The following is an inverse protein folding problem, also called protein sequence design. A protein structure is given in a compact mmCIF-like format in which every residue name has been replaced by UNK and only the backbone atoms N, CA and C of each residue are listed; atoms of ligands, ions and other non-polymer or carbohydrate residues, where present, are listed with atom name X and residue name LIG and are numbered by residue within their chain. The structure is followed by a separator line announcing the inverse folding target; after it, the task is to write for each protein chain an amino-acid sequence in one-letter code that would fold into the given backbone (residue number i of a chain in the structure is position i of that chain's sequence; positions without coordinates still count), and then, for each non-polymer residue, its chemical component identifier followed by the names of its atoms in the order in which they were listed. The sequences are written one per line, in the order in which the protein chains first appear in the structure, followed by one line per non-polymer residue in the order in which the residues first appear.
data_IF_368035052713
#
_entry.id   IF_368035052713
#
_cell.length_a   1.000
_cell.length_b   1.000
_cell.length_c   1.000
_cell.angle_alpha   90.00
_cell.angle_beta   90.00
_cell.angle_gamma   90.00
#
_symmetry.space_group_name_H-M   'P 1'
#
loop_
_entity.id
_entity.type
_entity.pdbx_description
1 polymer ?
#
# COMPACT_ATOMS: atom_id res chain seq x y z
N UNK A 1 25.48 -51.08 -46.73
CA UNK A 1 25.06 -49.61 -46.63
C UNK A 1 24.74 -49.41 -45.35
N UNK A 2 25.69 -48.35 -44.88
CA UNK A 2 26.05 -48.08 -43.20
C UNK A 2 24.57 -47.62 -42.24
N UNK A 3 24.04 -48.08 -41.62
CA UNK A 3 22.47 -47.65 -40.87
C UNK A 3 23.28 -46.06 -40.59
N UNK A 4 23.18 -44.64 -40.67
CA UNK A 4 23.56 -43.90 -40.24
C UNK A 4 22.00 -43.74 -38.76
N UNK A 5 22.88 -43.85 -37.39
CA UNK A 5 21.55 -43.15 -36.62
C UNK A 5 21.14 -41.69 -36.70
N UNK A 6 20.11 -41.11 -36.37
CA UNK A 6 19.59 -40.20 -36.08
C UNK A 6 18.47 -40.25 -35.06
N UNK A 7 19.87 -39.73 -33.70
CA UNK A 7 19.42 -39.78 -32.30
C UNK A 7 18.38 -38.40 -32.35
N UNK A 8 17.40 -38.04 -31.84
CA UNK A 8 17.09 -36.55 -31.94
C UNK A 8 17.31 -35.55 -30.17
N UNK A 9 17.97 -35.42 -30.11
CA UNK A 9 18.28 -35.17 -28.47
C UNK A 9 16.87 -33.91 -28.78
N UNK A 10 16.06 -33.99 -27.76
CA UNK A 10 15.19 -32.70 -27.33
C UNK A 10 15.92 -31.75 -26.14
N UNK A 11 16.13 -30.95 -26.61
CA UNK A 11 16.43 -29.87 -25.61
C UNK A 11 15.41 -29.20 -24.44
N UNK A 12 14.82 -30.13 -23.74
CA UNK A 12 13.79 -29.00 -23.07
C UNK A 12 14.28 -28.10 -22.07
N UNK A 13 14.49 -26.88 -22.76
CA UNK A 13 14.71 -26.02 -21.69
C UNK A 13 13.72 -25.98 -20.48
N UNK A 14 14.80 -25.95 -19.63
CA UNK A 14 13.61 -26.32 -18.19
C UNK A 14 14.09 -24.78 -17.61
N UNK A 15 12.75 -24.40 -18.18
CA UNK A 15 12.26 -22.98 -17.34
C UNK A 15 12.23 -23.10 -15.55
N UNK A 16 13.31 -23.03 -15.01
CA UNK A 16 13.23 -22.64 -13.48
C UNK A 16 12.74 -21.56 -13.27
N UNK A 17 11.46 -21.69 -13.09
CA UNK A 17 10.71 -20.49 -12.67
C UNK A 17 11.04 -20.97 -11.34
N UNK A 18 12.18 -19.92 -10.80
CA UNK A 18 12.34 -19.71 -9.49
C UNK A 18 11.35 -18.79 -8.85
N UNK A 19 10.16 -18.92 -8.16
CA UNK A 19 9.31 -18.11 -7.35
C UNK A 19 9.99 -17.20 -6.49
N UNK A 20 11.11 -16.41 -6.90
CA UNK A 20 11.95 -15.34 -6.43
C UNK A 20 10.58 -14.81 -5.76
N UNK A 21 9.84 -14.92 -4.78
CA UNK A 21 9.17 -14.26 -4.19
C UNK A 21 8.71 -12.75 -4.21
N UNK A 22 8.22 -12.17 -5.32
CA UNK A 22 8.38 -10.43 -5.67
C UNK A 22 8.10 -9.96 -4.50
N UNK A 23 9.43 -9.35 -4.18
CA UNK A 23 8.72 -8.19 -3.55
C UNK A 23 8.01 -7.66 -3.17
N UNK A 24 6.47 -7.84 -1.92
CA UNK A 24 5.45 -6.46 -1.47
C UNK A 24 4.80 -5.86 -2.58
N UNK A 25 4.75 -6.94 -3.33
CA UNK A 25 3.25 -6.31 -4.68
C UNK A 25 2.26 -6.37 -3.71
N UNK A 26 1.48 -4.95 -4.33
CA UNK A 26 -0.17 -5.23 -3.89
C UNK A 26 -1.31 -6.57 -4.82
N UNK A 27 -1.78 -6.98 -4.17
CA UNK A 27 -1.96 -8.78 -3.88
C UNK A 27 -3.56 -8.23 -5.00
N UNK A 28 -3.58 -8.06 -6.51
CA UNK A 28 -4.57 -7.21 -7.45
C UNK A 28 -5.83 -8.98 -7.37
N UNK A 29 -4.83 -10.11 -6.97
CA UNK A 29 -5.98 -11.33 -7.16
C UNK A 29 -7.37 -11.00 -6.00
N UNK A 30 -6.31 -10.60 -4.60
CA UNK A 30 -7.42 -10.31 -3.13
C UNK A 30 -8.06 -9.43 -3.73
N UNK A 31 -7.81 -8.41 -4.58
CA UNK A 31 -8.53 -6.78 -5.16
C UNK A 31 -9.96 -7.90 -5.94
N UNK A 32 -9.05 -8.58 -6.88
CA UNK A 32 -10.63 -9.25 -7.81
C UNK A 32 -11.58 -9.55 -7.17
N UNK A 33 -11.50 -10.54 -5.95
CA UNK A 33 -12.00 -11.46 -5.46
C UNK A 33 -12.99 -10.76 -4.70
N UNK A 34 -12.38 -9.17 -3.86
CA UNK A 34 -13.41 -7.99 -3.49
C UNK A 34 -14.08 -7.64 -4.42
N UNK A 35 -13.74 -7.46 -5.51
CA UNK A 35 -14.87 -6.09 -6.24
C UNK A 35 -15.39 -7.16 -6.62
N UNK A 36 -16.12 -8.73 -6.70
CA UNK A 36 -17.21 -9.45 -7.02
C UNK A 36 -17.08 -8.88 -8.70
N UNK A 37 -16.24 -9.16 -9.57
CA UNK A 37 -16.36 -8.69 -10.80
C UNK A 37 -17.77 -9.69 -11.74
N UNK A 38 -18.52 -8.86 -12.62
CA UNK A 38 -19.28 -9.57 -13.69
C UNK A 38 -17.67 -10.10 -14.89
N UNK A 39 -18.80 -11.18 -15.63
CA UNK A 39 -17.61 -11.93 -16.22
C UNK A 39 -17.40 -10.99 -17.57
N UNK A 40 -18.04 -10.09 -18.13
CA UNK A 40 -17.54 -8.90 -18.54
C UNK A 40 -16.23 -8.15 -18.23
N UNK A 41 -15.97 -7.85 -16.83
CA UNK A 41 -15.23 -6.92 -16.61
C UNK A 41 -14.22 -8.19 -15.96
N UNK A 42 -14.16 -9.48 -15.69
CA UNK A 42 -13.05 -10.13 -15.62
C UNK A 42 -11.78 -10.29 -16.66
N UNK A 43 -12.28 -10.33 -17.71
CA UNK A 43 -11.25 -9.99 -19.11
C UNK A 43 -10.17 -8.71 -18.78
N UNK A 44 -10.96 -7.76 -19.21
CA UNK A 44 -10.43 -6.41 -19.56
C UNK A 44 -9.41 -5.91 -17.66
N UNK A 45 -10.22 -6.25 -16.60
CA UNK A 45 -9.03 -6.51 -15.48
C UNK A 45 -7.85 -7.12 -15.02
N UNK A 46 -8.01 -8.16 -15.75
CA UNK A 46 -6.85 -9.45 -16.18
C UNK A 46 -5.67 -8.53 -16.93
N UNK A 47 -6.24 -8.51 -17.99
CA UNK A 47 -5.30 -7.54 -19.11
C UNK A 47 -4.83 -5.99 -18.60
N UNK A 48 -5.73 -5.98 -17.62
CA UNK A 48 -4.93 -4.65 -17.09
C UNK A 48 -4.00 -4.52 -16.20
N UNK A 49 -4.25 -5.92 -15.35
CA UNK A 49 -3.37 -6.00 -14.67
C UNK A 49 -2.10 -6.38 -14.38
N UNK A 50 -1.84 -7.87 -15.90
CA UNK A 50 -0.75 -8.21 -16.49
C UNK A 50 0.00 -6.91 -17.08
N UNK A 51 -0.59 -6.02 -17.51
CA UNK A 51 -0.21 -4.69 -18.63
C UNK A 51 0.49 -3.94 -17.27
N UNK A 52 -0.03 -3.90 -16.25
CA UNK A 52 0.80 -2.68 -15.59
C UNK A 52 2.16 -3.65 -14.74
N UNK A 53 1.61 -4.63 -14.25
CA UNK A 53 2.61 -5.45 -13.82
C UNK A 53 4.32 -6.17 -14.71
N UNK A 54 3.81 -6.20 -15.80
CA UNK A 54 4.97 -5.84 -16.62
C UNK A 54 5.65 -4.58 -16.91
N UNK A 55 5.05 -3.49 -17.03
CA UNK A 55 5.39 -2.20 -17.17
C UNK A 55 6.44 -1.70 -15.63
N UNK A 56 6.04 -2.64 -14.60
CA UNK A 56 6.86 -2.95 -13.38
C UNK A 56 7.83 -3.40 -13.29
N UNK A 57 7.86 -4.13 -13.73
CA UNK A 57 9.14 -4.81 -13.56
C UNK A 57 10.21 -4.33 -14.93
N UNK A 58 9.90 -3.61 -15.83
CA UNK A 58 10.64 -2.79 -16.72
C UNK A 58 11.05 -1.77 -15.74
N UNK A 59 10.14 -0.84 -15.11
CA UNK A 59 10.57 0.37 -14.56
C UNK A 59 11.33 0.12 -13.27
N UNK A 60 11.29 -0.95 -12.79
CA UNK A 60 12.08 -1.58 -11.59
C UNK A 60 13.73 -2.19 -12.26
N UNK A 61 13.51 -2.81 -13.18
CA UNK A 61 14.91 -3.35 -13.88
C UNK A 61 15.79 -1.54 -14.49
N UNK A 62 15.09 -1.31 -14.96
CA UNK A 62 16.02 0.52 -15.42
C UNK A 62 16.24 1.08 -14.38
N UNK A 63 15.51 1.03 -12.80
CA UNK A 63 15.90 1.83 -11.86
C UNK A 63 17.60 0.58 -11.39
N UNK A 64 17.18 -0.56 -11.02
CA UNK A 64 18.82 -1.19 -11.14
C UNK A 64 19.78 -1.15 -11.58
N UNK A 65 19.33 -0.57 -13.51
CA UNK A 65 20.72 -0.57 -14.31
C UNK A 65 21.37 0.49 -14.10
N UNK A 66 20.15 2.03 -13.69
CA UNK A 66 20.76 3.15 -13.80
C UNK A 66 21.25 3.46 -12.20
N UNK A 67 21.22 2.35 -10.95
CA UNK A 67 21.91 2.64 -10.17
C UNK A 67 20.89 3.43 -9.32
N UNK A 68 19.81 4.05 -9.87
CA UNK A 68 18.63 4.95 -8.99
C UNK A 68 17.56 3.92 -7.90
N UNK A 69 18.12 2.44 -7.55
CA UNK A 69 17.13 1.55 -7.20
C UNK A 69 16.94 1.88 -5.09
N UNK A 70 16.82 3.38 -4.82
CA UNK A 70 16.89 3.90 -3.37
C UNK A 70 15.32 3.23 -3.10
N UNK A 71 15.24 2.92 -1.95
CA UNK A 71 13.87 2.71 -1.90
C UNK A 71 12.67 3.82 -1.69
N UNK A 72 13.04 4.91 -1.70
CA UNK A 72 12.25 6.19 -1.90
C UNK A 72 11.73 5.88 -3.21
N UNK A 73 12.98 6.12 -4.14
CA UNK A 73 12.57 6.40 -5.72
C UNK A 73 11.53 5.20 -6.34
N UNK A 74 12.10 3.97 -5.61
CA UNK A 74 11.65 3.00 -5.96
C UNK A 74 9.67 2.90 -5.44
N UNK A 75 9.58 3.48 -4.15
CA UNK A 75 8.22 3.60 -3.42
C UNK A 75 7.34 4.59 -4.30
N UNK A 76 8.26 5.50 -4.69
CA UNK A 76 7.53 6.78 -5.43
C UNK A 76 7.18 6.32 -7.20
N UNK A 77 7.89 5.70 -7.58
CA UNK A 77 7.82 4.77 -8.86
C UNK A 77 6.19 4.14 -8.87
N UNK A 78 6.33 2.90 -7.91
CA UNK A 78 5.07 2.22 -8.04
C UNK A 78 4.20 3.08 -7.00
N UNK A 79 4.17 4.21 -6.32
CA UNK A 79 2.89 5.11 -5.85
C UNK A 79 2.09 5.33 -7.58
N UNK A 80 2.90 5.92 -8.19
CA UNK A 80 2.67 6.53 -9.06
C UNK A 80 1.57 5.64 -10.16
N UNK A 81 3.02 4.46 -10.54
CA UNK A 81 2.01 3.39 -11.15
C UNK A 81 0.77 2.89 -10.76
N UNK A 82 0.72 2.79 -9.22
CA UNK A 82 -0.98 2.47 -8.82
C UNK A 82 -2.07 3.24 -8.76
N UNK A 83 -1.23 4.77 -8.83
CA UNK A 83 -2.51 5.72 -8.54
C UNK A 83 -3.31 5.58 -10.35
N UNK A 84 -1.82 5.87 -11.61
CA UNK A 84 -2.27 5.24 -12.52
C UNK A 84 -3.26 4.19 -12.85
N UNK A 85 -2.82 3.45 -12.23
CA UNK A 85 -3.48 1.88 -12.35
C UNK A 85 -4.82 1.87 -11.77
N UNK A 86 -4.96 2.65 -10.83
CA UNK A 86 -6.75 2.53 -10.26
C UNK A 86 -7.30 3.47 -11.04
N UNK A 87 -6.89 4.69 -12.07
CA UNK A 87 -7.36 5.61 -12.97
C UNK A 87 -8.55 4.49 -14.13
N UNK A 88 -6.99 3.58 -14.83
CA UNK A 88 -7.50 2.91 -16.10
C UNK A 88 -9.05 1.87 -15.44
N UNK A 89 -8.17 1.15 -14.01
CA UNK A 89 -9.66 0.62 -14.02
C UNK A 89 -10.80 0.90 -13.71
N UNK A 90 -11.01 2.48 -13.39
CA UNK A 90 -12.32 2.96 -13.13
C UNK A 90 -13.04 3.07 -14.56
N UNK A 91 -12.48 2.77 -15.63
CA UNK A 91 -13.18 2.72 -17.23
C UNK A 91 -13.59 1.44 -16.98
N UNK A 92 -13.58 0.53 -16.60
CA UNK A 92 -14.58 -0.93 -16.48
C UNK A 92 -15.36 -0.86 -15.00
N UNK A 93 -15.03 -0.36 -13.88
CA UNK A 93 -15.51 -0.92 -12.93
C UNK A 93 -16.55 0.13 -12.53
N UNK A 94 -17.78 -0.19 -11.97
CA UNK A 94 -18.77 0.66 -11.27
C UNK A 94 -18.82 1.12 -10.21
N UNK A 95 -19.54 1.67 -9.98
CA UNK A 95 -19.33 3.29 -9.04
C UNK A 95 -19.22 2.56 -7.17
N UNK A 96 -19.34 1.29 -6.49
CA UNK A 96 -19.28 0.54 -5.71
C UNK A 96 -18.03 -0.09 -5.67
N UNK A 97 -18.00 -0.52 -6.82
CA UNK A 97 -16.23 -1.35 -7.30
C UNK A 97 -15.15 -0.08 -6.85
N UNK A 98 -15.57 1.01 -7.79
CA UNK A 98 -14.37 1.66 -7.40
C UNK A 98 -14.26 2.44 -6.33
N UNK A 99 -15.08 2.51 -5.22
CA UNK A 99 -14.50 2.63 -3.56
C UNK A 99 -13.60 1.38 -3.13
N UNK A 100 -13.91 0.19 -3.64
CA UNK A 100 -13.36 -0.74 -2.81
C UNK A 100 -11.73 -1.07 -3.70
N UNK A 101 -12.01 -0.80 -4.97
CA UNK A 101 -10.68 -0.76 -5.66
C UNK A 101 -9.04 0.55 -5.10
N UNK A 102 -10.02 1.67 -4.48
CA UNK A 102 -9.72 2.90 -3.82
C UNK A 102 -9.25 2.32 -2.29
N UNK A 103 -10.24 2.27 -2.13
CA UNK A 103 -10.05 1.74 -0.29
C UNK A 103 -8.48 0.86 -0.41
N UNK A 104 -8.60 0.01 -1.30
CA UNK A 104 -7.80 -1.82 -1.54
C UNK A 104 -6.47 -1.04 -1.90
N UNK A 105 -6.31 -0.07 -3.28
CA UNK A 105 -5.00 0.72 -3.87
C UNK A 105 -4.39 1.71 -2.15
N UNK A 106 -4.95 2.30 -1.88
CA UNK A 106 -4.94 3.12 -0.28
C UNK A 106 -4.43 2.52 0.41
N UNK A 107 -4.89 1.43 1.19
CA UNK A 107 -4.54 0.81 2.22
C UNK A 107 -3.08 -0.12 2.18
N UNK A 108 -3.03 -0.63 0.62
CA UNK A 108 -1.83 -1.68 0.56
C UNK A 108 -0.69 -0.61 -0.09
N UNK A 109 -0.94 0.59 -0.44
CA UNK A 109 0.23 1.44 -1.05
C UNK A 109 1.63 1.78 -0.32
N UNK A 110 2.48 1.00 -0.81
CA UNK A 110 4.02 1.27 -0.57
C UNK A 110 4.62 2.07 -0.21
N UNK A 111 4.96 2.51 1.05
CA UNK A 111 5.67 3.69 2.10
C UNK A 111 4.74 4.31 2.42
N UNK A 112 3.47 4.27 2.37
CA UNK A 112 2.57 4.86 3.33
C UNK A 112 2.22 4.53 4.15
N UNK A 113 2.73 5.65 5.48
CA UNK A 113 2.54 5.21 6.85
C UNK A 113 1.87 6.21 7.90
N UNK A 114 0.52 6.45 6.83
CA UNK A 114 -0.52 6.62 7.86
C UNK A 114 -2.13 6.85 7.83
N UNK A 115 -2.60 7.63 8.32
CA UNK A 115 -4.11 7.42 7.87
C UNK A 115 -4.57 7.89 6.54
N UNK A 116 -5.14 8.47 5.50
CA UNK A 116 -5.27 8.46 4.80
C UNK A 116 -5.52 10.11 4.42
N UNK A 117 -5.30 10.90 3.39
CA UNK A 117 -5.45 12.70 3.42
C UNK A 117 -7.26 12.81 2.91
N UNK A 118 -7.69 11.79 2.75
CA UNK A 118 -9.30 11.82 2.90
C UNK A 118 -10.07 11.32 4.01
N UNK A 119 -9.60 11.13 5.02
CA UNK A 119 -9.68 10.88 6.69
C UNK A 119 -9.64 11.84 7.31
N UNK A 120 -8.34 12.20 7.07
CA UNK A 120 -7.82 13.26 7.61
C UNK A 120 -8.67 14.68 7.54
N UNK A 121 -8.66 15.16 6.25
CA UNK A 121 -9.80 16.06 5.76
C UNK A 121 -11.07 16.07 6.37
N UNK A 122 -11.22 14.90 6.38
CA UNK A 122 -12.76 14.09 7.33
C UNK A 122 -12.88 14.62 8.41
N UNK A 123 -11.96 14.11 9.49
CA UNK A 123 -11.76 14.66 10.47
C UNK A 123 -11.41 15.87 10.81
N UNK A 124 -11.11 16.90 9.91
CA UNK A 124 -11.12 18.33 9.94
C UNK A 124 -12.21 18.75 10.29
N UNK A 125 -12.80 18.17 9.16
CA UNK A 125 -14.34 18.60 8.61
C UNK A 125 -15.41 18.56 9.68
N UNK A 126 -15.68 17.56 9.97
CA UNK A 126 -16.73 16.76 10.81
C UNK A 126 -16.60 16.85 12.36
N UNK A 127 -15.36 17.09 12.96
CA UNK A 127 -14.98 17.73 13.74
C UNK A 127 -15.00 18.93 14.51
N UNK A 128 -14.96 19.68 13.12
CA UNK A 128 -15.22 21.29 12.47
C UNK A 128 -13.94 21.67 13.72
N UNK A 129 -13.08 20.87 13.28
CA UNK A 129 -11.18 21.68 14.01
C UNK A 129 -11.37 23.37 13.70
N UNK A 130 -10.87 24.15 14.20
CA UNK A 130 -10.33 25.90 13.83
C UNK A 130 -8.87 25.80 13.35
N UNK A 131 -8.33 26.74 13.50
CA UNK A 131 -7.18 26.79 12.57
C UNK A 131 -6.01 26.22 13.42
N UNK A 132 -6.28 26.39 14.91
CA UNK A 132 -5.54 26.12 15.70
C UNK A 132 -5.49 24.90 16.28
N UNK A 133 -6.63 24.38 16.25
CA UNK A 133 -6.44 22.78 16.30
C UNK A 133 -6.22 21.78 14.91
N UNK A 134 -6.60 22.34 13.77
CA UNK A 134 -6.07 21.65 12.47
C UNK A 134 -4.47 21.30 12.71
N UNK A 135 -3.61 22.94 12.68
CA UNK A 135 -2.21 22.92 12.78
C UNK A 135 -1.91 22.01 14.10
N UNK A 136 -2.11 21.61 15.66
CA UNK A 136 -1.84 20.60 16.12
C UNK A 136 -1.99 19.75 15.52
N UNK A 137 -3.16 18.97 15.36
CA UNK A 137 -4.00 17.91 14.64
C UNK A 137 -2.69 17.22 14.12
N UNK A 138 -2.31 17.48 12.91
CA UNK A 138 -1.55 18.53 11.72
C UNK A 138 0.01 17.54 12.16
N UNK A 139 0.36 18.52 12.97
CA UNK A 139 1.37 17.86 13.91
C UNK A 139 1.69 17.09 14.95
N UNK A 140 0.52 16.71 15.42
CA UNK A 140 0.39 15.62 16.72
C UNK A 140 0.48 14.44 15.38
N UNK A 141 -0.09 14.18 14.62
CA UNK A 141 0.09 12.88 13.74
C UNK A 141 1.48 13.00 13.03
N UNK A 142 2.44 14.03 12.41
CA UNK A 142 3.53 14.44 11.40
C UNK A 142 4.74 13.65 12.93
N UNK A 143 4.50 14.49 14.27
CA UNK A 143 5.33 14.56 15.47
C UNK A 143 5.51 12.54 15.78
N UNK A 144 4.18 11.99 15.80
CA UNK A 144 4.25 10.43 15.22
C UNK A 144 5.18 9.42 14.38
N UNK A 145 4.84 9.93 13.33
CA UNK A 145 5.76 9.50 12.28
C UNK A 145 6.61 9.52 12.10
N UNK A 146 8.12 11.32 12.41
CA UNK A 146 9.02 10.73 12.55
C UNK A 146 9.76 10.26 13.67
N UNK A 147 8.70 10.12 15.08
CA UNK A 147 9.12 9.67 15.54
C UNK A 147 9.29 7.73 15.50
N UNK A 148 7.89 7.68 14.72
CA UNK A 148 8.13 5.83 14.86
C UNK A 148 9.28 5.97 13.48
N UNK A 149 9.42 6.42 12.43
CA UNK A 149 10.46 6.35 11.17
C UNK A 149 11.85 6.38 12.21
N UNK A 150 12.17 7.41 13.06
CA UNK A 150 13.81 7.71 13.58
C UNK A 150 13.88 6.45 14.54
N UNK A 151 12.93 5.39 14.83
CA UNK A 151 13.07 4.10 16.13
C UNK A 151 13.37 3.02 14.55
N UNK A 152 13.28 3.70 13.54
CA UNK A 152 13.47 2.30 12.33
C UNK A 152 14.81 1.60 13.12
N UNK A 153 16.06 1.86 12.97
CA UNK A 153 17.23 1.59 13.37
C UNK A 153 17.13 0.62 14.43
N UNK A 154 15.85 0.93 15.47
CA UNK A 154 16.15 -0.36 16.73
C UNK A 154 15.21 -1.29 16.65
N UNK A 155 14.65 -1.43 15.39
CA UNK A 155 13.98 -2.91 15.13
C UNK A 155 14.60 -3.41 13.80
N UNK A 156 15.14 -3.00 12.98
CA UNK A 156 16.04 -3.56 11.91
C UNK A 156 15.28 -5.11 10.94
N UNK A 157 13.76 -4.44 11.10
CA UNK A 157 12.79 -5.23 10.41
C UNK A 157 12.52 -6.60 11.53
N UNK A 158 12.56 -6.34 12.26
CA UNK A 158 11.74 -7.18 13.86
C UNK A 158 10.58 -6.82 13.95
N UNK A 159 9.60 -7.47 13.64
CA UNK A 159 8.14 -7.12 13.38
C UNK A 159 7.82 -6.94 14.98
N UNK A 160 8.05 -7.35 15.85
CA UNK A 160 7.48 -7.64 17.17
C UNK A 160 8.03 -6.54 17.50
N UNK A 161 9.10 -5.86 17.74
CA UNK A 161 9.70 -4.73 18.10
C UNK A 161 9.13 -3.19 17.59
N UNK A 162 9.00 -3.56 16.07
CA UNK A 162 8.44 -2.49 15.34
C UNK A 162 6.78 -2.41 15.86
N UNK A 163 6.23 -3.21 16.30
CA UNK A 163 4.94 -3.26 16.84
C UNK A 163 4.81 -2.78 17.94
N UNK A 164 6.20 -3.30 18.88
CA UNK A 164 6.03 -2.41 20.80
C UNK A 164 6.71 -0.78 20.08
N UNK A 165 7.10 -0.51 19.47
CA UNK A 165 7.42 1.22 19.22
C UNK A 165 6.53 1.95 18.40
N UNK A 166 5.67 1.57 17.73
CA UNK A 166 4.39 1.76 16.86
C UNK A 166 3.20 1.86 18.02
N UNK A 167 3.15 0.93 19.11
CA UNK A 167 2.05 1.07 19.79
C UNK A 167 2.28 2.08 20.87
N UNK A 168 3.72 2.33 21.53
CA UNK A 168 4.33 3.21 22.21
C UNK A 168 4.03 4.78 21.90
N UNK A 169 4.31 4.92 20.30
CA UNK A 169 4.35 6.27 19.64
C UNK A 169 2.66 6.68 19.66
N UNK A 170 2.08 5.61 19.32
CA UNK A 170 0.31 5.65 18.96
C UNK A 170 -0.08 6.01 20.36
N UNK A 171 0.26 5.24 21.29
CA UNK A 171 -0.60 5.78 22.78
C UNK A 171 -0.05 7.04 23.03
N UNK A 172 1.25 7.59 23.14
CA UNK A 172 1.50 8.93 23.31
C UNK A 172 0.28 10.11 22.35
N UNK A 173 0.36 9.69 20.81
CA UNK A 173 -0.36 10.72 19.81
C UNK A 173 -1.71 10.23 20.49
N UNK A 174 -2.52 9.26 20.17
CA UNK A 174 -3.51 9.58 21.32
C UNK A 174 -3.64 10.11 22.16
N UNK A 175 -2.86 10.32 23.59
CA UNK A 175 -2.87 11.02 24.45
C UNK A 175 -3.13 12.30 24.08
N UNK A 176 -2.20 12.93 23.06
CA UNK A 176 -1.81 14.10 22.75
C UNK A 176 -3.17 14.99 21.87
N UNK A 177 -3.65 13.56 20.99
CA UNK A 177 -4.78 14.08 20.17
C UNK A 177 -6.09 14.03 21.33
N UNK A 178 -6.07 13.37 22.76
CA UNK A 178 -7.35 13.98 23.48
C UNK A 178 -7.30 14.76 24.58
N UNK A 179 -5.90 15.77 24.44
CA UNK A 179 -5.99 16.66 25.31
C UNK A 179 -6.39 17.90 24.49
N UNK A 180 -6.35 18.09 22.64
CA UNK A 180 -6.14 19.21 21.71
C UNK A 180 -8.31 18.74 21.62
N UNK A 181 -8.69 17.38 21.45
CA UNK A 181 -10.20 17.59 21.09
C UNK A 181 -10.76 17.72 22.09
N UNK A 182 -12.21 18.25 22.60
CA UNK A 182 -12.94 18.31 23.43
C UNK A 182 -13.54 16.88 23.71
N UNK A 183 -14.05 16.59 24.45
CA UNK A 183 -14.71 15.08 24.65
C UNK A 183 -15.35 14.41 23.78
N UNK A 184 -16.29 15.58 23.21
CA UNK A 184 -16.99 14.96 21.94
C UNK A 184 -16.62 14.66 20.76
N UNK A 185 -15.87 16.05 20.81
CA UNK A 185 -14.62 15.50 19.06
C UNK A 185 -13.94 14.71 19.46
N UNK A 186 -13.10 13.83 20.28
CA UNK A 186 -12.64 12.89 20.81
C UNK A 186 -13.02 11.46 20.60
N UNK A 187 -14.73 11.19 21.08
CA UNK A 187 -15.43 10.25 20.84
C UNK A 187 -15.69 9.91 19.15
N UNK A 188 -16.18 11.09 18.69
CA UNK A 188 -15.99 10.92 17.15
C UNK A 188 -14.61 11.13 16.02
N UNK A 189 -13.68 11.57 16.44
CA UNK A 189 -12.78 11.01 16.06
C UNK A 189 -12.46 9.23 15.87
N UNK A 190 -12.55 8.67 17.61
CA UNK A 190 -12.46 7.43 17.42
C UNK A 190 -13.76 7.10 16.20
N UNK A 191 -14.38 7.00 16.48
CA UNK A 191 -15.46 6.50 15.18
C UNK A 191 -14.99 6.58 14.10
N UNK A 192 -14.09 8.07 13.57
CA UNK A 192 -13.87 7.97 12.20
C UNK A 192 -13.11 7.29 11.70
N UNK A 193 -11.74 6.84 12.77
CA UNK A 193 -10.70 6.35 12.44
C UNK A 193 -11.18 5.20 12.62
N UNK A 194 -12.43 4.20 12.42
CA UNK A 194 -12.85 3.07 12.64
C UNK A 194 -12.62 2.93 10.91
N UNK A 195 -13.12 3.56 10.57
CA UNK A 195 -13.27 3.36 8.58
C UNK A 195 -12.40 2.72 8.17
N UNK A 196 -11.07 3.35 8.56
CA UNK A 196 -9.74 3.07 7.87
C UNK A 196 -8.66 2.10 8.93
N UNK A 197 -7.92 1.48 8.77
CA UNK A 197 -6.94 0.61 9.86
C UNK A 197 -5.98 1.48 9.52
N UNK A 198 -5.12 2.15 10.29
CA UNK A 198 -4.04 2.99 10.32
C UNK A 198 -2.59 2.19 9.53
N UNK A 199 -2.48 2.39 8.21
CA UNK A 199 -1.65 2.35 7.49
C UNK A 199 -0.05 2.05 7.80
N UNK A 200 0.81 0.87 7.82
CA UNK A 200 1.88 0.32 8.46
C UNK A 200 1.73 0.35 10.02
N UNK A 201 0.24 -0.01 10.63
CA UNK A 201 0.46 -0.82 11.69
C UNK A 201 0.80 -1.96 11.65
N UNK A 202 1.82 -2.53 12.57
CA UNK A 202 2.26 -3.85 12.43
C UNK A 202 1.40 -4.64 13.49
N UNK A 203 1.09 -5.64 13.16
CA UNK A 203 0.18 -6.06 13.64
C UNK A 203 0.83 -7.55 13.69
N UNK A 204 1.01 -8.18 15.47
CA UNK A 204 1.96 -9.21 16.06
C UNK A 204 0.98 -10.11 15.70
N UNK A 205 0.38 -10.38 14.50
CA UNK A 205 0.00 -12.24 14.33
C UNK A 205 1.41 -13.12 13.48
#
# INVERSE_FOLDING_TARGET
MKKILLTIATITVLFSCTEQKKKSRMDFDLLKQQLNLTEDQKIPYDEIILAFEGDRDLMLADLELYGNNSKEEINKMLQDSYKYQEHVLEGILDDQQKVIAHEFIKRYMPGVVDYSDELKAEVIEKLALDTDQTEQYTAINYAFLNAFHDAHDRFHGNRETASMYWNQFNESRNSALKKLFSEEQYKQYIELTKKEGYRGQFSSK
#
